data_IF_166118112732
#
_entry.id   IF_166118112732
#
_cell.length_a   1.000
_cell.length_b   1.000
_cell.length_c   1.000
_cell.angle_alpha   90.00
_cell.angle_beta   90.00
_cell.angle_gamma   90.00
#
_symmetry.space_group_name_H-M   'P 1'
#
loop_
_entity.id
_entity.type
_entity.pdbx_description
1 polymer ?
#
# COMPACT_ATOMS: atom_id res chain seq x y z
N UNK A 1 -4.68 27.45 35.35
CA UNK A 1 -6.31 27.31 35.78
C UNK A 1 -6.69 28.29 36.08
N UNK A 2 -5.99 29.15 36.51
CA UNK A 2 -7.35 30.58 37.26
C UNK A 2 -7.11 31.34 36.17
N UNK A 3 -6.80 31.52 34.84
CA UNK A 3 -7.12 32.25 33.80
C UNK A 3 -8.36 31.77 32.94
N UNK A 4 -8.35 30.49 33.20
CA UNK A 4 -9.69 29.73 32.59
C UNK A 4 -10.80 29.57 33.33
N UNK A 5 -10.70 29.74 34.38
CA UNK A 5 -11.98 30.25 35.40
C UNK A 5 -12.28 31.59 35.65
N UNK A 6 -11.24 32.74 34.67
CA UNK A 6 -11.42 34.08 35.18
C UNK A 6 -12.38 34.65 33.49
N UNK A 7 -11.80 33.64 32.44
CA UNK A 7 -12.29 33.39 31.16
C UNK A 7 -13.86 32.99 31.50
N UNK A 8 -14.15 32.37 32.11
CA UNK A 8 -15.74 31.81 32.15
C UNK A 8 -16.53 32.60 33.17
N UNK A 9 -15.77 33.32 34.43
CA UNK A 9 -16.39 34.25 34.61
C UNK A 9 -16.80 35.48 33.77
N UNK A 10 -15.84 35.96 33.41
CA UNK A 10 -15.64 37.56 32.23
C UNK A 10 -16.96 36.60 31.20
N UNK A 11 -16.72 35.51 30.83
CA UNK A 11 -18.09 35.05 29.71
C UNK A 11 -19.52 34.70 30.15
N UNK A 12 -19.44 34.32 31.67
CA UNK A 12 -21.11 34.92 32.14
C UNK A 12 -21.36 35.90 32.02
N UNK A 13 -20.29 36.86 32.73
CA UNK A 13 -20.48 38.43 32.99
C UNK A 13 -21.06 39.05 31.62
N UNK A 14 -20.44 39.06 30.53
CA UNK A 14 -20.54 39.44 29.33
C UNK A 14 -21.88 38.81 28.52
N UNK A 15 -22.27 38.12 28.96
CA UNK A 15 -23.39 37.08 28.30
C UNK A 15 -24.24 37.70 28.99
N UNK A 16 -24.61 37.83 30.48
CA UNK A 16 -25.24 38.73 31.38
C UNK A 16 -25.68 40.06 30.88
N UNK A 17 -24.33 40.71 31.03
CA UNK A 17 -24.79 42.13 30.06
C UNK A 17 -25.37 42.12 29.05
N UNK A 18 -25.48 41.15 27.98
CA UNK A 18 -26.07 40.72 26.52
C UNK A 18 -27.44 40.67 27.00
N UNK A 19 -27.62 39.74 27.44
CA UNK A 19 -29.35 39.72 28.62
C UNK A 19 -29.85 40.78 29.22
N UNK A 20 -29.28 41.79 29.80
CA UNK A 20 -29.22 42.70 30.44
C UNK A 20 -30.03 44.01 29.40
N UNK A 21 -29.41 44.15 28.31
CA UNK A 21 -29.11 45.15 27.10
C UNK A 21 -30.20 44.69 26.42
N UNK A 22 -30.93 43.34 25.86
CA UNK A 22 -32.14 42.99 25.34
C UNK A 22 -33.20 42.78 26.31
N UNK A 23 -33.56 42.64 27.47
CA UNK A 23 -34.56 42.69 27.92
C UNK A 23 -35.42 44.11 28.65
N UNK A 24 -36.66 43.89 28.21
CA UNK A 24 -37.68 44.58 29.11
C UNK A 24 -37.65 44.53 30.04
N UNK A 25 -38.65 46.03 30.58
CA UNK A 25 -38.30 46.43 32.43
C UNK A 25 -39.24 45.77 33.49
N UNK A 26 -39.96 44.27 32.96
CA UNK A 26 -40.15 43.21 34.10
C UNK A 26 -38.91 42.34 34.32
N UNK A 27 -38.54 41.98 33.24
CA UNK A 27 -36.84 40.99 33.74
C UNK A 27 -35.80 41.73 34.02
N UNK A 28 -35.80 42.82 34.13
CA UNK A 28 -34.50 43.26 34.88
C UNK A 28 -34.70 43.27 36.47
N UNK A 29 -35.60 42.54 37.15
CA UNK A 29 -35.44 41.87 38.60
C UNK A 29 -35.25 41.05 38.67
N UNK A 30 -35.31 40.18 38.23
CA UNK A 30 -34.04 38.71 38.11
C UNK A 30 -32.89 38.71 37.86
N UNK A 31 -32.79 39.75 37.36
CA UNK A 31 -30.96 40.22 36.61
C UNK A 31 -30.45 40.89 37.58
N UNK A 32 -31.04 41.59 38.21
CA UNK A 32 -30.27 42.51 39.36
C UNK A 32 -29.95 41.37 40.41
N UNK A 33 -30.67 40.17 40.45
CA UNK A 33 -30.21 39.32 41.67
C UNK A 33 -28.77 38.24 41.23
N UNK A 34 -29.49 37.89 40.05
CA UNK A 34 -27.98 37.40 39.55
C UNK A 34 -26.80 38.67 39.28
N UNK A 35 -26.98 39.68 39.08
CA UNK A 35 -25.73 40.56 39.16
C UNK A 35 -25.16 40.35 40.67
N UNK A 36 -25.46 40.52 41.69
CA UNK A 36 -25.25 40.56 42.84
C UNK A 36 -25.01 39.41 43.59
N UNK A 37 -24.89 38.03 42.72
CA UNK A 37 -23.93 36.92 43.28
C UNK A 37 -22.77 36.84 41.90
N UNK A 38 -22.82 37.43 41.39
CA UNK A 38 -21.51 37.71 40.20
C UNK A 38 -20.00 38.13 40.63
N UNK A 39 -18.74 37.25 40.51
CA UNK A 39 -17.66 37.65 41.00
C UNK A 39 -17.20 38.65 40.26
N UNK A 40 -17.44 39.89 40.45
CA UNK A 40 -17.16 41.34 39.86
C UNK A 40 -15.41 41.00 39.89
N UNK A 41 -14.53 40.94 41.25
CA UNK A 41 -12.97 40.88 41.04
C UNK A 41 -12.40 39.88 40.11
N UNK A 42 -12.65 38.82 39.72
CA UNK A 42 -12.38 38.10 38.70
C UNK A 42 -13.24 38.23 37.44
N UNK A 43 -13.69 39.08 36.68
CA UNK A 43 -14.17 39.43 35.70
C UNK A 43 -13.12 40.60 35.65
N UNK A 44 -13.02 41.90 36.55
CA UNK A 44 -11.91 42.65 36.11
C UNK A 44 -10.32 42.02 35.98
N UNK A 45 -10.02 41.39 36.97
CA UNK A 45 -8.77 40.48 36.61
C UNK A 45 -8.53 39.64 35.14
N UNK A 46 -9.84 39.37 34.66
CA UNK A 46 -9.75 38.56 33.41
C UNK A 46 -9.39 40.11 32.52
N UNK A 47 -10.39 41.08 32.22
CA UNK A 47 -10.31 42.26 31.75
C UNK A 47 -8.29 43.14 31.70
N UNK A 48 -8.41 43.23 33.12
CA UNK A 48 -7.11 44.33 32.87
C UNK A 48 -5.73 43.36 32.77
N UNK A 49 -5.83 41.79 32.81
CA UNK A 49 -4.37 41.13 33.19
C UNK A 49 -4.50 39.91 31.90
N UNK A 50 -5.79 39.07 31.83
CA UNK A 50 -6.00 37.95 30.84
C UNK A 50 -6.00 38.77 29.52
N UNK A 51 -6.92 39.69 29.45
CA UNK A 51 -7.53 39.60 27.86
C UNK A 51 -6.36 40.67 26.70
N UNK A 52 -5.16 41.08 27.41
CA UNK A 52 -3.98 41.45 26.84
C UNK A 52 -2.92 41.24 27.02
N UNK A 53 -2.39 40.04 27.76
CA UNK A 53 -2.00 38.94 27.92
C UNK A 53 -1.71 37.87 28.63
N UNK A 54 -2.18 36.45 28.05
CA UNK A 54 -2.31 35.24 28.66
C UNK A 54 -1.09 34.86 28.93
N UNK A 55 -0.72 34.19 30.48
CA UNK A 55 -0.04 33.56 30.66
C UNK A 55 0.30 32.16 29.63
N UNK A 56 -0.29 31.60 28.52
CA UNK A 56 0.12 30.80 27.85
C UNK A 56 0.74 31.49 26.58
N UNK A 57 0.54 32.85 26.38
CA UNK A 57 1.50 33.15 25.59
C UNK A 57 2.95 32.66 24.96
N UNK A 58 3.43 32.39 26.21
CA UNK A 58 4.93 32.04 25.78
C UNK A 58 5.20 30.71 25.65
N UNK A 59 4.20 29.85 25.20
CA UNK A 59 4.05 28.73 24.61
C UNK A 59 3.76 28.24 23.34
N UNK A 60 2.89 29.78 22.52
CA UNK A 60 2.01 29.18 21.45
C UNK A 60 2.01 30.81 20.93
N UNK A 61 2.98 32.23 21.15
CA UNK A 61 2.87 33.11 20.57
C UNK A 61 4.06 32.89 19.26
N UNK A 62 4.06 33.80 18.58
CA UNK A 62 4.97 34.23 17.40
C UNK A 62 6.97 34.05 17.75
N UNK A 63 7.21 32.91 17.27
CA UNK A 63 9.31 32.92 17.32
C UNK A 63 9.33 33.75 16.26
N UNK A 64 10.36 34.28 16.15
CA UNK A 64 11.36 34.63 14.84
C UNK A 64 11.81 33.41 13.88
N UNK A 65 12.11 33.48 13.05
CA UNK A 65 12.34 32.16 12.42
C UNK A 65 14.35 32.66 12.79
N UNK A 66 14.89 33.16 13.06
CA UNK A 66 16.18 33.51 13.84
C UNK A 66 16.38 32.73 14.62
N UNK A 67 15.22 33.05 15.71
CA UNK A 67 15.44 32.32 16.84
C UNK A 67 15.30 31.02 17.31
N UNK A 68 14.40 30.60 16.03
CA UNK A 68 14.13 29.10 16.07
C UNK A 68 15.59 28.43 15.34
N UNK A 69 16.02 28.88 13.72
CA UNK A 69 16.92 28.43 13.62
C UNK A 69 18.34 28.23 15.04
N UNK A 70 18.69 29.41 15.38
CA UNK A 70 19.44 29.31 16.88
C UNK A 70 19.50 28.27 17.62
N UNK A 71 17.91 28.43 17.80
CA UNK A 71 17.74 27.13 18.98
C UNK A 71 17.88 25.49 18.59
N UNK A 72 17.09 25.44 17.38
CA UNK A 72 17.74 24.11 16.53
C UNK A 72 18.58 23.42 16.77
N UNK A 73 19.75 24.58 16.01
CA UNK A 73 21.07 24.15 15.75
C UNK A 73 21.72 23.60 17.36
N UNK A 74 21.47 24.37 18.30
CA UNK A 74 21.89 24.09 19.66
C UNK A 74 21.56 22.87 20.13
N UNK A 75 20.48 22.30 19.36
CA UNK A 75 19.96 20.79 19.98
C UNK A 75 19.79 19.51 19.21
N UNK A 76 20.57 20.22 17.45
CA UNK A 76 21.09 18.74 17.01
C UNK A 76 22.26 17.98 17.32
N UNK A 77 22.95 17.88 17.78
CA UNK A 77 23.68 17.72 18.58
C UNK A 77 23.62 16.09 19.56
N UNK A 78 22.24 16.40 20.15
CA UNK A 78 21.55 14.76 20.46
C UNK A 78 21.54 15.08 22.07
N UNK A 79 21.49 16.32 22.99
CA UNK A 79 21.55 16.53 24.33
C UNK A 79 20.01 15.68 24.90
N UNK A 80 20.25 15.57 25.93
CA UNK A 80 18.92 15.01 26.92
C UNK A 80 17.70 16.52 27.13
N UNK A 81 16.78 16.14 25.65
CA UNK A 81 15.88 17.90 25.77
C UNK A 81 14.97 18.22 26.92
N UNK A 82 14.63 17.19 27.55
CA UNK A 82 13.96 17.25 28.87
C UNK A 82 14.89 18.22 29.92
N UNK A 83 15.82 17.49 30.36
CA UNK A 83 16.88 18.24 31.12
C UNK A 83 17.08 20.08 30.59
N UNK A 84 17.26 19.87 29.63
CA UNK A 84 17.49 21.38 28.99
C UNK A 84 15.88 22.20 28.70
N UNK A 85 15.14 21.24 28.45
CA UNK A 85 14.17 22.22 28.64
C UNK A 85 13.57 22.76 29.88
N UNK A 86 13.59 22.09 31.05
CA UNK A 86 13.55 22.40 32.51
C UNK A 86 14.32 23.14 32.79
N UNK A 87 15.83 23.34 32.82
CA UNK A 87 16.43 24.44 32.39
C UNK A 87 16.26 25.91 32.27
N UNK A 88 15.31 25.88 31.03
CA UNK A 88 15.41 26.77 30.16
C UNK A 88 14.01 27.56 30.57
N UNK A 89 12.92 26.29 31.53
CA UNK A 89 11.41 26.83 32.08
C UNK A 89 12.14 27.86 33.26
N UNK A 90 12.86 27.02 34.09
CA UNK A 90 13.42 27.39 35.34
C UNK A 90 14.22 29.22 35.03
N UNK A 91 14.86 28.85 34.01
CA UNK A 91 15.65 30.43 34.01
C UNK A 91 14.46 31.61 33.51
N UNK A 92 13.72 31.00 32.61
CA UNK A 92 12.04 31.91 32.37
C UNK A 92 11.36 32.54 33.64
N UNK A 93 10.80 31.25 34.47
CA UNK A 93 10.86 31.78 35.90
C UNK A 93 10.88 32.62 36.46
N UNK A 94 13.12 32.26 36.53
CA UNK A 94 13.61 32.98 37.41
C UNK A 94 13.94 34.78 36.81
N UNK A 95 12.82 35.08 35.66
CA UNK A 95 13.27 36.52 35.10
C UNK A 95 14.61 36.35 33.83
N UNK A 96 15.20 35.59 33.55
CA UNK A 96 16.44 35.38 33.03
C UNK A 96 15.86 35.32 31.51
N UNK A 97 17.74 35.46 31.02
CA UNK A 97 17.46 36.04 29.18
C UNK A 97 17.27 33.28 29.11
N UNK A 98 16.17 33.14 28.29
CA UNK A 98 15.92 32.23 28.24
C UNK A 98 15.75 31.62 26.56
N UNK A 99 16.20 30.39 26.34
CA UNK A 99 15.58 30.19 24.54
C UNK A 99 14.36 30.09 24.40
N UNK A 100 13.83 30.80 23.86
CA UNK A 100 12.63 31.18 23.65
C UNK A 100 11.85 29.86 23.12
N UNK A 101 12.52 29.39 21.91
CA UNK A 101 11.39 28.44 20.89
C UNK A 101 11.20 26.63 21.50
N UNK A 102 12.46 26.91 22.22
CA UNK A 102 12.72 25.59 22.80
C UNK A 102 11.67 25.56 23.91
N UNK A 103 10.76 26.65 24.65
CA UNK A 103 9.70 26.30 25.46
C UNK A 103 8.46 26.54 24.36
N UNK A 104 8.23 26.87 23.55
CA UNK A 104 7.14 26.13 22.40
C UNK A 104 6.53 24.93 22.30
N UNK A 105 5.30 24.34 21.96
CA UNK A 105 4.84 23.11 21.64
C UNK A 105 5.06 22.93 20.36
N UNK A 106 4.87 23.72 19.21
CA UNK A 106 5.41 23.52 18.05
C UNK A 106 7.09 23.22 17.71
N UNK A 107 7.85 24.24 18.12
CA UNK A 107 9.03 23.72 18.54
C UNK A 107 9.25 21.93 18.63
N UNK A 108 8.57 21.71 19.76
CA UNK A 108 9.00 20.20 20.74
C UNK A 108 8.08 19.44 19.67
N UNK A 109 7.02 19.49 19.17
CA UNK A 109 6.31 18.80 18.17
C UNK A 109 7.13 18.85 16.86
N UNK A 110 7.50 19.67 15.98
CA UNK A 110 8.60 19.68 15.17
C UNK A 110 9.74 18.69 15.49
N UNK A 111 10.65 18.91 16.04
CA UNK A 111 11.79 18.33 16.49
C UNK A 111 11.42 16.76 16.91
N UNK A 112 10.49 16.55 17.81
CA UNK A 112 10.00 15.18 17.97
C UNK A 112 9.33 14.41 16.50
N UNK A 113 8.73 15.13 15.53
CA UNK A 113 8.33 14.78 14.18
C UNK A 113 9.43 14.41 13.72
N UNK A 114 10.73 15.12 13.62
CA UNK A 114 11.78 15.23 12.82
C UNK A 114 13.07 14.09 13.10
N UNK A 115 13.09 13.83 14.34
CA UNK A 115 13.34 12.53 14.88
C UNK A 115 13.08 11.61 14.71
N UNK A 116 11.54 11.62 14.73
CA UNK A 116 10.76 10.18 14.64
C UNK A 116 10.99 9.57 12.82
N UNK A 117 10.83 10.57 12.31
CA UNK A 117 10.90 10.64 10.37
C UNK A 117 12.09 10.46 10.05
N UNK A 118 13.75 10.31 10.88
CA UNK A 118 14.73 10.09 11.02
C UNK A 118 15.06 9.11 11.05
N UNK A 119 14.13 8.31 12.74
CA UNK A 119 14.72 7.20 12.70
C UNK A 119 13.68 6.27 11.67
N UNK A 120 12.82 6.37 12.06
CA UNK A 120 11.96 5.63 10.23
C UNK A 120 12.87 5.25 9.38
N UNK A 121 13.08 6.51 9.02
CA UNK A 121 13.99 6.63 7.37
C UNK A 121 14.77 5.75 7.59
N UNK A 122 16.03 5.69 8.97
CA UNK A 122 16.77 5.57 9.04
C UNK A 122 16.65 3.75 9.37
N UNK A 123 15.81 3.27 9.97
CA UNK A 123 15.43 1.77 9.79
C UNK A 123 14.93 1.43 8.19
N UNK A 124 14.51 1.73 7.63
CA UNK A 124 14.24 1.52 6.28
C UNK A 124 15.28 1.59 5.43
N UNK A 125 16.05 2.47 5.49
CA UNK A 125 17.61 2.57 4.90
C UNK A 125 18.38 1.51 5.23
N UNK A 126 18.50 1.24 6.53
CA UNK A 126 19.06 -0.15 6.67
C UNK A 126 18.93 -1.64 6.32
N UNK A 127 16.87 -1.76 6.66
CA UNK A 127 16.73 -2.52 6.05
C UNK A 127 16.65 -2.97 4.31
N UNK A 128 16.88 -1.84 3.48
CA UNK A 128 16.95 -1.62 2.19
C UNK A 128 18.62 -2.06 1.61
N UNK A 129 19.24 -1.53 2.30
CA UNK A 129 20.85 -1.82 2.41
C UNK A 129 21.47 -3.56 2.90
N UNK A 130 20.30 -3.99 3.67
CA UNK A 130 20.43 -4.97 4.55
C UNK A 130 20.20 -6.25 2.96
N UNK A 131 18.76 -5.64 2.46
CA UNK A 131 18.71 -6.40 1.08
C UNK A 131 19.97 -6.58 -0.01
N UNK A 132 20.81 -7.96 0.13
CA UNK A 132 21.70 -8.07 -1.13
C UNK A 132 20.50 -8.77 -2.84
N UNK A 133 20.63 -8.07 -3.51
CA UNK A 133 20.44 -9.04 -4.63
C UNK A 133 21.64 -10.18 -4.98
N UNK A 134 20.89 -11.17 -5.90
CA UNK A 134 22.10 -11.68 -6.13
C UNK A 134 22.13 -11.77 -7.45
N UNK A 135 22.86 -12.41 -8.71
CA UNK A 135 23.12 -12.07 -9.74
C UNK A 135 21.80 -12.09 -10.61
N UNK A 136 21.21 -11.06 -11.36
CA UNK A 136 19.87 -11.22 -12.54
C UNK A 136 20.45 -11.84 -13.43
N UNK A 137 19.30 -13.07 -13.53
CA UNK A 137 18.77 -13.74 -14.35
C UNK A 137 18.19 -13.40 -15.45
N UNK A 138 18.68 -13.34 -16.95
CA UNK A 138 18.09 -12.22 -18.01
C UNK A 138 17.16 -14.10 -18.85
N UNK A 139 15.79 -13.49 -18.59
CA UNK A 139 14.71 -14.52 -19.35
C UNK A 139 14.87 -13.44 -20.40
N UNK A 140 14.76 -14.71 -21.80
CA UNK A 140 14.30 -14.26 -22.53
C UNK A 140 14.08 -15.59 -23.97
N UNK A 141 13.22 -14.97 -24.54
CA UNK A 141 12.54 -16.00 -26.06
C UNK A 141 12.89 -15.48 -27.31
N UNK A 142 14.29 -14.74 -27.65
CA UNK A 142 14.90 -14.95 -29.00
C UNK A 142 14.05 -13.22 -29.38
N UNK A 143 12.70 -13.21 -28.76
CA UNK A 143 12.21 -11.59 -29.58
C UNK A 143 11.62 -11.09 -28.68
N UNK A 144 10.99 -9.96 -29.38
CA UNK A 144 10.03 -8.48 -28.63
C UNK A 144 9.10 -8.92 -27.78
N UNK A 145 9.65 -9.35 -26.46
CA UNK A 145 8.08 -9.90 -25.40
C UNK A 145 7.02 -8.79 -25.08
N UNK A 146 5.71 -9.55 -25.51
CA UNK A 146 4.81 -8.94 -25.51
C UNK A 146 3.63 -8.77 -24.18
N UNK A 147 4.14 -10.79 -23.82
CA UNK A 147 3.22 -11.27 -22.88
C UNK A 147 4.26 -11.53 -21.39
N UNK A 148 4.19 -10.97 -20.46
CA UNK A 148 4.66 -11.36 -19.06
C UNK A 148 3.75 -11.73 -18.14
N UNK A 149 3.69 -12.61 -17.41
CA UNK A 149 3.44 -12.78 -16.15
C UNK A 149 4.02 -13.50 -15.05
N UNK A 150 3.79 -13.08 -13.77
CA UNK A 150 4.82 -14.13 -12.94
C UNK A 150 4.05 -14.54 -11.53
N UNK A 151 4.02 -15.46 -11.02
CA UNK A 151 3.63 -16.03 -9.81
C UNK A 151 4.95 -16.87 -9.07
N UNK A 152 4.85 -16.47 -7.91
CA UNK A 152 5.49 -17.04 -7.10
C UNK A 152 4.85 -18.33 -5.89
N UNK A 153 5.23 -19.06 -5.94
CA UNK A 153 4.31 -20.19 -5.35
C UNK A 153 5.40 -20.48 -3.90
N UNK A 154 5.02 -21.10 -2.91
CA UNK A 154 5.57 -21.36 -1.50
C UNK A 154 5.65 -23.08 -1.99
N UNK A 155 6.60 -23.81 -2.04
CA UNK A 155 7.17 -25.05 -2.04
C UNK A 155 7.01 -25.60 -0.30
N UNK A 156 7.99 -24.71 0.37
CA UNK A 156 8.05 -24.72 1.75
C UNK A 156 8.64 -23.78 2.34
N UNK A 157 9.00 -24.21 3.64
CA UNK A 157 9.29 -23.11 4.61
C UNK A 157 10.37 -21.95 4.39
N UNK A 158 11.18 -22.35 3.75
CA UNK A 158 12.39 -21.47 2.84
C UNK A 158 12.75 -21.92 1.92
N UNK A 159 12.05 -22.40 0.84
CA UNK A 159 11.73 -22.66 -1.05
C UNK A 159 10.69 -21.80 -1.35
N UNK A 160 11.01 -21.50 -2.25
CA UNK A 160 9.90 -20.85 -2.90
C UNK A 160 10.17 -21.24 -4.93
N UNK A 161 9.39 -21.45 -5.64
CA UNK A 161 9.33 -21.75 -6.71
C UNK A 161 8.45 -20.74 -7.47
N UNK A 162 9.20 -19.95 -8.53
CA UNK A 162 9.17 -18.92 -9.37
C UNK A 162 8.55 -19.27 -10.73
N UNK A 163 7.20 -19.27 -11.08
CA UNK A 163 6.81 -19.46 -12.41
C UNK A 163 6.63 -17.96 -12.87
N UNK A 164 7.48 -18.23 -14.50
CA UNK A 164 7.55 -16.76 -15.19
C UNK A 164 6.75 -17.29 -16.67
N UNK A 165 5.84 -17.03 -17.17
CA UNK A 165 5.49 -17.12 -18.24
C UNK A 165 5.88 -15.56 -19.61
N UNK A 166 6.38 -16.02 -20.43
CA UNK A 166 6.58 -15.23 -21.30
C UNK A 166 6.29 -15.56 -23.13
N UNK A 167 5.97 -14.21 -23.76
CA UNK A 167 5.45 -15.15 -25.00
C UNK A 167 5.98 -13.33 -25.97
N UNK A 168 5.98 -13.63 -26.99
CA UNK A 168 6.59 -13.11 -28.75
C UNK A 168 5.15 -13.10 -29.16
N UNK A 169 4.69 -11.42 -29.85
CA UNK A 169 3.70 -11.65 -30.50
C UNK A 169 3.94 -12.32 -31.94
N UNK A 170 4.79 -12.95 -32.56
CA UNK A 170 5.17 -12.92 -33.86
C UNK A 170 5.71 -14.29 -33.77
N UNK A 171 5.47 -14.96 -32.77
CA UNK A 171 5.66 -16.70 -32.17
C UNK A 171 4.06 -17.30 -32.06
N UNK A 172 3.82 -18.28 -32.55
CA UNK A 172 2.62 -19.14 -31.67
C UNK A 172 2.88 -19.64 -30.71
N UNK A 173 4.07 -19.29 -30.06
CA UNK A 173 4.59 -19.92 -28.49
C UNK A 173 4.97 -19.17 -27.00
N UNK A 174 4.51 -20.06 -26.25
CA UNK A 174 4.40 -19.78 -25.38
C UNK A 174 5.53 -20.31 -23.89
N UNK A 175 6.26 -19.30 -23.38
CA UNK A 175 7.47 -20.02 -22.55
C UNK A 175 6.78 -20.19 -21.05
N UNK A 176 7.52 -21.21 -20.88
CA UNK A 176 6.73 -21.15 -18.48
C UNK A 176 8.74 -21.50 -18.18
N UNK A 177 9.37 -20.32 -17.68
CA UNK A 177 9.75 -20.22 -16.66
C UNK A 177 10.08 -21.01 -15.59
N UNK A 178 10.48 -21.76 -15.10
CA UNK A 178 10.42 -21.88 -13.80
C UNK A 178 11.59 -22.33 -12.86
N UNK A 179 12.00 -21.19 -11.77
CA UNK A 179 12.98 -20.57 -10.55
C UNK A 179 12.35 -21.03 -9.90
N UNK A 180 14.01 -22.01 -8.78
CA UNK A 180 13.64 -21.96 -7.78
C UNK A 180 14.36 -21.36 -7.04
N UNK A 181 13.92 -20.71 -5.56
CA UNK A 181 14.43 -19.88 -4.76
C UNK A 181 14.78 -20.42 -3.48
N UNK A 182 15.84 -20.89 -2.72
CA UNK A 182 16.23 -20.83 -1.48
C UNK A 182 16.56 -19.88 -0.62
N UNK A 183 16.34 -19.93 0.80
CA UNK A 183 16.13 -19.33 1.58
C UNK A 183 17.12 -19.81 2.89
N UNK A 184 18.33 -19.49 2.64
CA UNK A 184 19.60 -19.45 4.21
C UNK A 184 19.73 -18.45 5.02
N UNK A 185 19.46 -18.81 6.29
CA UNK A 185 19.98 -17.83 7.09
C UNK A 185 19.54 -16.09 6.33
N UNK A 186 18.31 -16.19 6.28
CA UNK A 186 17.81 -14.91 5.32
C UNK A 186 18.47 -14.71 4.12
N UNK A 187 19.24 -15.55 3.59
CA UNK A 187 20.04 -15.26 1.99
C UNK A 187 19.44 -15.93 1.03
N UNK A 188 18.70 -15.22 0.32
CA UNK A 188 17.99 -15.93 -1.06
C UNK A 188 19.02 -16.59 -1.81
N UNK A 189 18.93 -17.29 -2.66
CA UNK A 189 19.62 -18.01 -3.49
C UNK A 189 19.01 -18.54 -4.53
N UNK A 190 18.94 -18.58 -5.74
CA UNK A 190 18.74 -18.89 -7.09
C UNK A 190 19.02 -19.96 -7.56
N UNK A 191 18.53 -21.07 -7.72
CA UNK A 191 19.09 -22.50 -8.27
C UNK A 191 19.14 -22.92 -10.01
N UNK A 192 18.92 -23.78 -10.38
CA UNK A 192 18.89 -23.70 -11.99
C UNK A 192 17.73 -23.07 -12.05
N UNK A 193 17.41 -22.20 -13.41
CA UNK A 193 16.14 -21.95 -13.83
C UNK A 193 16.04 -23.04 -14.85
N UNK A 194 14.40 -23.99 -14.88
CA UNK A 194 14.13 -24.62 -16.24
C UNK A 194 13.03 -23.83 -17.25
N UNK A 195 13.02 -24.18 -18.21
CA UNK A 195 12.01 -23.66 -18.89
C UNK A 195 11.19 -25.13 -19.95
N UNK A 196 10.01 -24.73 -20.18
CA UNK A 196 9.08 -25.42 -21.35
C UNK A 196 8.85 -24.50 -22.69
N UNK A 197 8.68 -24.65 -23.45
CA UNK A 197 7.88 -24.38 -24.71
C UNK A 197 6.34 -24.90 -25.02
N UNK A 198 5.60 -24.02 -25.30
CA UNK A 198 4.37 -24.46 -25.75
C UNK A 198 4.14 -23.79 -26.83
N UNK A 199 3.78 -24.69 -27.93
CA UNK A 199 3.78 -24.11 -29.29
C UNK A 199 1.77 -24.62 -28.96
N UNK A 200 1.15 -23.03 -29.38
CA UNK A 200 0.04 -22.72 -29.54
C UNK A 200 -0.54 -23.49 -30.97
N UNK A 201 0.40 -23.84 -32.05
CA UNK A 201 -0.23 -24.34 -33.28
C UNK A 201 -0.95 -23.26 -34.56
N UNK A 202 -1.94 -23.79 -34.66
CA UNK A 202 -2.43 -22.59 -35.81
C UNK A 202 -3.18 -21.65 -34.84
N UNK A 203 -3.15 -21.55 -33.67
CA UNK A 203 -3.89 -20.53 -32.47
C UNK A 203 -3.06 -18.77 -32.41
N UNK A 204 -3.29 -18.31 -32.47
CA UNK A 204 -2.29 -16.54 -31.57
C UNK A 204 -2.77 -16.39 -30.38
N UNK A 205 -1.72 -15.86 -29.32
CA UNK A 205 -1.75 -15.76 -28.17
C UNK A 205 -2.89 -14.45 -27.74
N UNK A 206 -3.42 -14.27 -26.98
CA UNK A 206 -3.94 -12.92 -26.77
C UNK A 206 -3.44 -12.41 -25.45
N UNK A 207 -3.65 -13.29 -24.58
CA UNK A 207 -3.14 -13.35 -22.70
C UNK A 207 -2.60 -14.39 -22.57
N UNK A 208 -1.86 -14.09 -21.12
CA UNK A 208 -1.65 -15.26 -20.38
C UNK A 208 -1.29 -15.06 -18.90
N UNK A 209 -1.83 -15.41 -18.02
CA UNK A 209 -1.67 -15.19 -16.54
C UNK A 209 -2.27 -16.45 -15.66
N UNK A 210 -1.33 -16.30 -14.93
CA UNK A 210 -1.21 -17.05 -13.57
C UNK A 210 -2.77 -17.03 -12.88
N UNK A 211 -3.82 -18.22 -12.86
CA UNK A 211 -4.89 -18.23 -11.93
C UNK A 211 -4.64 -18.18 -10.74
N UNK A 212 -3.62 -19.25 -10.16
CA UNK A 212 -3.23 -19.76 -9.29
C UNK A 212 -2.19 -20.43 -9.10
N UNK A 213 -1.52 -21.10 -7.82
CA UNK A 213 -0.24 -22.08 -8.03
C UNK A 213 0.13 -23.23 -8.70
N UNK A 214 -1.13 -23.73 -9.43
CA UNK A 214 -0.94 -24.42 -10.09
C UNK A 214 -1.90 -24.42 -11.99
N UNK A 215 -2.22 -23.21 -11.62
CA UNK A 215 -2.82 -23.15 -13.15
C UNK A 215 -2.62 -22.35 -14.15
N UNK A 216 -2.06 -22.03 -15.01
CA UNK A 216 -1.58 -20.97 -16.08
C UNK A 216 -3.04 -20.79 -17.03
N UNK A 217 -3.99 -19.51 -17.34
CA UNK A 217 -4.64 -19.58 -18.63
C UNK A 217 -4.73 -18.85 -19.05
N UNK A 218 -4.28 -19.35 -20.28
CA UNK A 218 -4.19 -18.66 -21.79
C UNK A 218 -5.42 -18.18 -22.46
N UNK A 219 -5.44 -17.16 -23.30
CA UNK A 219 -6.65 -16.61 -24.23
C UNK A 219 -6.44 -16.64 -25.62
N UNK A 220 -6.37 -16.83 -26.74
CA UNK A 220 -5.89 -17.49 -27.82
C UNK A 220 -7.21 -17.36 -28.49
N UNK A 221 -6.87 -16.52 -30.12
CA UNK A 221 -7.77 -16.46 -31.09
C UNK A 221 -7.47 -17.77 -31.91
N UNK A 222 -8.61 -18.53 -32.37
CA UNK A 222 -8.68 -19.57 -33.19
C UNK A 222 -9.20 -19.07 -34.87
N UNK A 223 -8.69 -18.59 -35.92
CA UNK A 223 -9.07 -18.77 -37.07
C UNK A 223 -9.74 -16.90 -37.41
N UNK A 224 -9.02 -16.08 -36.23
CA UNK A 224 -9.31 -14.95 -36.05
C UNK A 224 -11.12 -14.43 -35.75
N UNK A 225 -11.31 -15.36 -35.70
CA UNK A 225 -13.36 -15.83 -35.36
C UNK A 225 -13.33 -15.93 -33.48
N UNK A 226 -12.73 -17.34 -33.31
CA UNK A 226 -13.29 -17.82 -32.20
C UNK A 226 -12.07 -17.68 -30.76
N UNK A 227 -12.75 -17.30 -29.83
CA UNK A 227 -12.03 -16.91 -28.76
C UNK A 227 -11.55 -18.60 -27.79
N UNK A 228 -10.72 -18.60 -26.94
CA UNK A 228 -9.86 -19.74 -26.51
C UNK A 228 -9.83 -19.47 -25.50
N UNK A 229 -10.45 -20.36 -24.86
CA UNK A 229 -9.19 -20.29 -23.00
C UNK A 229 -8.83 -21.35 -22.93
N UNK A 230 -7.49 -21.54 -22.72
CA UNK A 230 -7.12 -22.95 -22.22
C UNK A 230 -6.54 -22.69 -20.71
N UNK A 231 -6.65 -23.74 -20.12
CA UNK A 231 -6.62 -23.80 -18.55
C UNK A 231 -5.05 -24.98 -18.62
N UNK A 232 -3.95 -24.63 -18.68
CA UNK A 232 -2.48 -25.63 -18.68
C UNK A 232 -2.36 -25.65 -16.58
N UNK A 233 -2.42 -26.65 -16.22
CA UNK A 233 -1.36 -27.04 -15.03
C UNK A 233 -0.29 -26.70 -15.25
N UNK A 234 0.50 -26.53 -14.70
CA UNK A 234 1.94 -26.02 -14.33
C UNK A 234 2.88 -27.21 -14.01
N UNK A 235 2.43 -28.12 -13.43
CA UNK A 235 2.88 -29.64 -13.59
C UNK A 235 2.10 -30.29 -14.87
N UNK A 236 2.79 -30.12 -15.96
CA UNK A 236 2.27 -31.39 -16.98
C UNK A 236 3.25 -32.37 -17.15
N UNK A 237 2.98 -33.74 -17.03
CA UNK A 237 3.79 -34.44 -17.27
C UNK A 237 4.50 -35.10 -18.88
N UNK A 238 3.35 -34.52 -19.59
CA UNK A 238 3.94 -34.59 -21.37
C UNK A 238 5.00 -33.44 -21.48
N UNK A 239 5.16 -31.89 -20.59
CA UNK A 239 6.01 -30.85 -20.85
C UNK A 239 6.88 -31.07 -20.37
N UNK A 240 8.39 -31.13 -21.11
CA UNK A 240 9.54 -31.81 -20.38
C UNK A 240 9.93 -29.88 -20.27
N UNK A 241 10.30 -29.81 -18.48
CA UNK A 241 11.28 -28.56 -18.52
C UNK A 241 12.79 -29.03 -18.30
N UNK A 242 13.45 -28.34 -19.58
CA UNK A 242 14.49 -28.20 -19.72
C UNK A 242 15.32 -27.11 -18.92
N UNK A 243 16.85 -27.52 -18.76
CA UNK A 243 17.46 -26.57 -18.01
C UNK A 243 17.64 -25.10 -19.34
N UNK A 244 17.60 -23.76 -18.58
CA UNK A 244 17.70 -22.58 -19.10
C UNK A 244 18.90 -21.98 -18.77
N UNK A 245 19.47 -21.78 -19.91
CA UNK A 245 20.79 -20.97 -20.48
C UNK A 245 20.59 -19.45 -20.91
N UNK A 246 20.80 -18.30 -20.95
CA UNK A 246 20.97 -17.14 -21.76
C UNK A 246 21.16 -17.22 -23.00
N UNK A 247 22.08 -18.15 -23.31
CA UNK A 247 22.35 -18.60 -24.93
C UNK A 247 22.67 -19.36 -25.89
N UNK A 248 21.69 -20.82 -24.82
CA UNK A 248 20.95 -21.74 -26.01
C UNK A 248 19.61 -21.20 -26.62
N UNK A 249 19.83 -22.22 -27.99
CA UNK A 249 18.64 -21.99 -28.64
C UNK A 249 17.24 -22.79 -28.05
N UNK A 250 16.05 -22.68 -28.46
CA UNK A 250 14.93 -23.62 -28.18
C UNK A 250 14.58 -24.66 -28.49
N UNK A 251 14.87 -25.46 -26.91
CA UNK A 251 13.96 -26.58 -27.02
C UNK A 251 13.38 -26.86 -27.52
N UNK A 252 12.52 -28.40 -27.55
CA UNK A 252 11.76 -29.33 -28.32
C UNK A 252 10.43 -28.47 -27.66
N UNK A 253 9.80 -27.64 -28.39
CA UNK A 253 8.32 -27.68 -28.27
C UNK A 253 7.13 -28.45 -28.12
N UNK A 254 6.12 -28.48 -27.16
CA UNK A 254 5.21 -29.38 -26.70
C UNK A 254 3.80 -28.51 -27.56
N UNK A 255 3.33 -28.93 -28.33
CA UNK A 255 2.26 -28.54 -29.24
C UNK A 255 0.97 -28.79 -28.59
N UNK A 256 0.20 -28.33 -28.36
CA UNK A 256 -0.92 -28.13 -27.55
C UNK A 256 -1.81 -28.96 -28.05
N UNK A 257 -2.33 -28.62 -28.99
CA UNK A 257 -2.86 -30.44 -30.06
C UNK A 257 -2.89 -31.57 -29.96
N UNK A 258 -1.71 -31.87 -29.29
CA UNK A 258 -0.76 -33.51 -29.04
C UNK A 258 -0.68 -33.21 -27.61
N UNK A 259 -1.26 -32.31 -26.62
CA UNK A 259 -1.32 -32.40 -25.29
C UNK A 259 -2.89 -33.24 -25.02
N UNK A 260 -2.39 -34.31 -23.95
CA UNK A 260 -3.85 -35.53 -23.46
C UNK A 260 -5.17 -34.35 -22.78
N UNK A 261 -5.86 -34.81 -22.60
CA UNK A 261 -7.38 -34.35 -22.50
C UNK A 261 -7.50 -33.70 -20.91
N UNK A 262 -6.71 -33.37 -20.44
CA UNK A 262 -6.54 -32.99 -18.61
C UNK A 262 -6.14 -31.23 -19.24
N UNK A 263 -6.26 -30.78 -20.22
CA UNK A 263 -6.02 -29.74 -20.56
C UNK A 263 -7.52 -29.05 -20.92
N UNK A 264 -7.96 -28.45 -19.85
CA UNK A 264 -9.65 -27.71 -19.90
C UNK A 264 -9.36 -26.68 -20.56
N UNK A 265 -10.42 -27.02 -22.28
CA UNK A 265 -10.20 -26.03 -23.01
C UNK A 265 -12.02 -25.34 -23.25
N UNK A 266 -11.60 -24.34 -23.18
CA UNK A 266 -13.61 -23.67 -22.92
C UNK A 266 -13.08 -22.66 -24.20
N UNK A 267 -14.23 -22.49 -25.15
CA UNK A 267 -14.67 -21.82 -26.18
C UNK A 267 -15.57 -21.34 -25.87
N UNK A 268 -15.23 -19.34 -26.01
CA UNK A 268 -16.32 -18.49 -25.53
C UNK A 268 -17.98 -18.70 -26.67
N UNK A 269 -18.98 -19.23 -26.21
CA UNK A 269 -19.82 -19.25 -26.99
C UNK A 269 -20.51 -17.86 -28.04
N UNK A 270 -21.27 -18.07 -28.90
CA UNK A 270 -21.74 -16.81 -29.69
C UNK A 270 -22.03 -15.63 -28.99
N UNK A 271 -22.95 -16.36 -28.12
CA UNK A 271 -23.60 -14.96 -26.94
C UNK A 271 -22.74 -14.47 -26.74
N UNK A 272 -21.90 -14.29 -26.20
CA UNK A 272 -20.42 -13.90 -25.91
C UNK A 272 -19.23 -13.42 -26.43
N UNK A 273 -19.56 -13.44 -27.97
CA UNK A 273 -18.29 -13.46 -28.63
C UNK A 273 -18.09 -12.29 -28.62
N UNK A 274 -16.69 -11.72 -28.55
CA UNK A 274 -15.47 -10.54 -28.31
C UNK A 274 -14.39 -10.81 -28.93
N UNK A 275 -13.69 -9.46 -29.02
CA UNK A 275 -12.13 -9.80 -29.47
C UNK A 275 -11.63 -9.16 -28.66
N UNK A 276 -11.00 -10.12 -26.87
CA UNK A 276 -10.45 -9.79 -26.15
C UNK A 276 -9.25 -9.22 -26.75
N UNK A 277 -8.32 -8.25 -26.08
CA UNK A 277 -7.27 -7.73 -25.85
C UNK A 277 -6.56 -8.09 -24.58
N UNK A 278 -7.23 -8.73 -23.88
CA UNK A 278 -6.11 -8.84 -21.90
C UNK A 278 -7.36 -9.54 -21.52
N UNK A 279 -6.65 -9.90 -20.37
CA UNK A 279 -7.21 -11.28 -19.42
C UNK A 279 -7.32 -10.41 -17.93
N UNK A 280 -7.77 -10.36 -17.15
CA UNK A 280 -7.82 -10.50 -15.90
C UNK A 280 -8.26 -11.57 -14.76
N UNK A 281 -7.92 -12.15 -13.53
CA UNK A 281 -8.05 -13.21 -13.24
C UNK A 281 -8.20 -13.48 -11.85
N UNK A 282 -9.26 -14.11 -10.80
CA UNK A 282 -8.95 -13.58 -9.51
C UNK A 282 -9.53 -14.97 -9.26
N UNK A 283 -8.64 -15.50 -8.15
CA UNK A 283 -9.07 -16.73 -7.31
C UNK A 283 -9.65 -16.63 -6.53
N UNK A 284 -10.11 -17.17 -5.81
CA UNK A 284 -11.25 -17.68 -4.84
C UNK A 284 -11.03 -16.93 -3.70
N UNK A 285 -11.77 -16.17 -3.08
CA UNK A 285 -11.44 -15.31 -2.19
C UNK A 285 -12.81 -15.34 -1.03
N UNK A 286 -12.24 -15.67 0.34
CA UNK A 286 -13.05 -16.04 1.12
C UNK A 286 -13.23 -15.09 2.40
N UNK A 287 -12.94 -13.90 2.52
CA UNK A 287 -12.66 -12.86 3.43
C UNK A 287 -13.82 -11.54 3.68
N UNK A 288 -14.90 -12.13 3.13
CA UNK A 288 -16.25 -10.82 3.16
C UNK A 288 -17.22 -11.45 2.24
N UNK A 289 -17.25 -12.62 1.70
CA UNK A 289 -18.17 -13.19 0.97
C UNK A 289 -17.98 -13.66 -0.12
N UNK A 290 -17.98 -15.04 -0.45
CA UNK A 290 -17.80 -16.08 -1.53
C UNK A 290 -17.64 -15.11 -2.72
N UNK A 291 -16.58 -14.38 -2.80
CA UNK A 291 -15.96 -14.31 -4.36
C UNK A 291 -15.54 -15.63 -5.39
N UNK A 292 -16.32 -15.70 -6.24
CA UNK A 292 -16.27 -17.06 -6.95
C UNK A 292 -14.90 -16.95 -7.31
N UNK A 293 -14.19 -17.92 -8.45
CA UNK A 293 -13.68 -17.70 -9.34
C UNK A 293 -13.63 -17.70 -10.75
N UNK A 294 -12.99 -16.70 -11.16
CA UNK A 294 -13.53 -15.88 -12.33
C UNK A 294 -11.89 -15.35 -13.32
N UNK A 295 -12.33 -15.12 -14.58
CA UNK A 295 -11.68 -14.46 -15.64
C UNK A 295 -12.81 -13.32 -15.93
N UNK A 296 -11.87 -12.20 -16.09
CA UNK A 296 -12.42 -11.02 -17.07
C UNK A 296 -11.66 -11.01 -18.12
N UNK A 297 -12.33 -10.69 -19.17
CA UNK A 297 -12.31 -10.23 -20.33
C UNK A 297 -12.09 -9.35 -21.25
N UNK A 298 -11.58 -8.62 -21.46
CA UNK A 298 -11.47 -6.36 -22.16
C UNK A 298 -11.27 -6.68 -23.46
N UNK A 299 -12.37 -5.82 -24.40
CA UNK A 299 -12.23 -6.17 -25.29
C UNK A 299 -11.64 -5.40 -26.41
N UNK A 300 -11.62 -5.17 -27.45
CA UNK A 300 -10.16 -4.48 -28.38
C UNK A 300 -10.90 -2.87 -28.36
N UNK A 301 -12.23 -2.74 -27.73
CA UNK A 301 -12.55 -1.40 -27.63
C UNK A 301 -12.37 -0.46 -26.82
N UNK A 302 -11.50 -1.33 -25.49
CA UNK A 302 -11.12 -1.10 -24.09
C UNK A 302 -12.48 -0.52 -23.50
N UNK A 303 -13.75 -0.57 -23.94
CA UNK A 303 -14.90 0.16 -23.34
C UNK A 303 -16.09 -1.20 -22.55
N UNK A 304 -15.91 -2.34 -23.51
CA UNK A 304 -16.40 -3.87 -22.60
C UNK A 304 -15.51 -4.28 -22.02
N UNK A 305 -16.10 -4.83 -20.99
CA UNK A 305 -15.41 -6.14 -20.36
C UNK A 305 -16.67 -7.30 -20.09
N UNK A 306 -15.98 -8.66 -19.29
CA UNK A 306 -17.12 -9.51 -19.54
C UNK A 306 -16.38 -10.10 -18.11
N UNK A 307 -17.17 -10.78 -17.55
CA UNK A 307 -16.65 -11.65 -16.11
C UNK A 307 -17.59 -12.65 -16.66
N UNK A 308 -16.59 -14.34 -16.52
CA UNK A 308 -16.91 -15.35 -16.88
C UNK A 308 -16.55 -15.77 -15.41
N UNK A 309 -17.46 -17.19 -15.07
CA UNK A 309 -17.60 -18.18 -13.86
C UNK A 309 -16.86 -18.93 -14.51
N UNK A 310 -16.10 -19.72 -13.93
CA UNK A 310 -15.11 -20.96 -14.17
C UNK A 310 -16.12 -21.96 -13.56
N UNK A 311 -15.91 -23.37 -14.59
CA UNK A 311 -16.97 -24.69 -14.45
C UNK A 311 -16.49 -25.20 -13.44
N UNK A 312 -16.91 -25.70 -12.41
CA UNK A 312 -16.46 -26.68 -11.24
C UNK A 312 -15.53 -27.76 -11.55
N UNK A 313 -15.69 -27.91 -13.12
CA UNK A 313 -15.23 -28.98 -13.45
C UNK A 313 -13.59 -28.95 -14.02
N UNK A 314 -13.41 -27.34 -13.97
CA UNK A 314 -11.66 -26.93 -14.24
C UNK A 314 -10.96 -27.08 -13.21
N UNK A 315 -11.35 -27.46 -11.69
CA UNK A 315 -10.65 -27.34 -10.72
C UNK A 315 -10.48 -28.56 -10.47
N UNK A 316 -10.94 -29.55 -11.27
CA UNK A 316 -10.45 -31.16 -10.76
C UNK A 316 -9.39 -31.87 -10.85
N UNK A 317 -8.42 -30.90 -11.85
CA UNK A 317 -7.30 -31.23 -10.98
C UNK A 317 -6.24 -30.95 -10.21
N UNK A 318 -7.11 -30.00 -9.44
CA UNK A 318 -6.26 -29.55 -8.35
C UNK A 318 -6.82 -30.43 -6.71
N UNK A 319 -7.58 -31.17 -7.03
CA UNK A 319 -8.50 -31.49 -5.94
C UNK A 319 -7.87 -32.81 -5.39
N UNK A 320 -6.81 -33.33 -5.56
CA UNK A 320 -5.91 -34.76 -5.03
C UNK A 320 -4.53 -34.38 -4.75
N UNK A 321 -4.37 -33.75 -3.70
CA UNK A 321 -3.49 -34.13 -2.16
C UNK A 321 -3.64 -33.57 -0.91
N UNK A 322 -4.57 -33.74 -0.74
CA UNK A 322 -4.89 -34.17 1.10
C UNK A 322 -5.23 -35.75 1.70
N UNK A 323 -4.37 -36.82 1.74
CA UNK A 323 -4.14 -37.89 1.97
C UNK A 323 -2.76 -38.26 2.58
#
# INVERSE_FOLDING_TARGET
MDELQSFQTFSNWLRFQIDRFASSSSETDDLTEKEATMNTSRVLTYIERYLTRSPVDVFFDDIPQKDWEADWDHIEDGFALLPLLDAQLKKQEAGQASRRALQHVEFLVSYLSTWSSRIFSGIAEAKKRSVRFGSPLKLSVGEAITTIDLRMCETSANQGTIYTVLAAKTTNKVHVFRSTIDITNGISAMRATTRACIDLGARSLIDAKFFNDETLVLVCSQDDKKTVVLFLPLEMPDVVYTAYDAGQEDSASAVVSDLPSYLAEYVLPPEYEMRPVRMEVHDRVNLRSEIPERICLLADNRLMWRAFKLPQQATLGAARKNG
#
